data_IF_420993926670
#
_entry.id   IF_420993926670
#
_cell.length_a   1.000
_cell.length_b   1.000
_cell.length_c   1.000
_cell.angle_alpha   90.00
_cell.angle_beta   90.00
_cell.angle_gamma   90.00
#
_symmetry.space_group_name_H-M   'P 1'
#
loop_
_entity.id
_entity.type
_entity.pdbx_description
1 polymer ?
#
# COMPACT_ATOMS: atom_id res chain seq x y z
N UNK A 1 29.60 -17.77 14.59
CA UNK A 1 28.37 -17.43 14.35
C UNK A 1 27.82 -16.23 15.30
N UNK A 2 27.43 -14.98 14.52
CA UNK A 2 27.64 -13.92 15.08
C UNK A 2 25.74 -13.86 15.82
N UNK A 3 25.51 -13.25 17.01
CA UNK A 3 24.42 -13.32 17.59
C UNK A 3 23.78 -11.90 17.01
N UNK A 4 23.13 -11.81 15.57
CA UNK A 4 21.90 -11.00 15.63
C UNK A 4 20.74 -11.48 16.11
N UNK A 5 20.66 -11.95 17.27
CA UNK A 5 19.35 -12.64 18.30
C UNK A 5 18.92 -11.20 18.78
N UNK A 6 17.63 -10.86 18.37
CA UNK A 6 16.71 -10.46 18.68
C UNK A 6 16.33 -9.13 19.46
N UNK A 7 16.76 -7.65 18.50
CA UNK A 7 16.50 -7.05 18.80
C UNK A 7 15.40 -6.08 17.67
N UNK A 8 14.87 -7.18 17.61
CA UNK A 8 13.99 -6.72 16.50
C UNK A 8 11.95 -6.89 17.01
N UNK A 9 12.14 -7.12 18.58
CA UNK A 9 10.73 -7.04 18.83
C UNK A 9 10.20 -5.65 19.75
N UNK A 10 10.92 -4.55 19.19
CA UNK A 10 10.61 -2.95 19.63
C UNK A 10 10.32 -1.85 18.23
N UNK A 11 9.27 -2.70 17.31
CA UNK A 11 8.90 -1.70 16.56
C UNK A 11 7.20 -2.15 16.38
N UNK A 12 7.29 -2.31 17.79
CA UNK A 12 5.62 -2.23 17.95
C UNK A 12 5.03 -1.25 19.29
N UNK A 13 5.89 0.39 18.89
CA UNK A 13 5.56 1.23 19.35
C UNK A 13 3.86 1.57 18.49
N UNK A 14 2.79 2.13 19.26
CA UNK A 14 1.44 2.87 18.52
C UNK A 14 2.27 3.34 16.93
N UNK A 15 1.95 2.70 15.48
CA UNK A 15 2.01 2.88 14.98
C UNK A 15 0.85 4.30 14.63
N UNK A 16 1.66 5.61 14.72
CA UNK A 16 1.20 6.90 14.84
C UNK A 16 1.02 6.57 13.24
N UNK A 17 -0.07 6.70 12.85
CA UNK A 17 -0.53 5.78 11.42
C UNK A 17 -0.36 7.36 10.74
N UNK A 18 0.65 7.68 10.01
CA UNK A 18 1.08 8.80 9.15
C UNK A 18 -0.18 8.61 8.36
N UNK A 19 -1.20 9.61 8.47
CA UNK A 19 -2.59 10.31 8.07
C UNK A 19 -2.28 10.20 6.58
N UNK A 20 -2.54 8.74 6.09
CA UNK A 20 -1.84 8.56 4.90
C UNK A 20 -3.36 9.78 3.93
N UNK A 21 -2.55 10.85 3.11
CA UNK A 21 -2.94 11.77 2.58
C UNK A 21 -3.47 10.97 1.70
N UNK A 22 -5.10 11.20 1.80
CA UNK A 22 -6.03 9.93 0.85
C UNK A 22 -5.92 11.13 -0.87
N UNK A 23 -5.55 12.46 -0.58
CA UNK A 23 -5.52 13.34 -1.35
C UNK A 23 -4.68 13.61 -2.32
N UNK A 24 -3.72 12.69 -1.92
CA UNK A 24 -2.48 12.90 -3.01
C UNK A 24 -2.68 12.15 -4.49
N UNK A 25 -2.09 12.97 -5.32
CA UNK A 25 -1.95 13.01 -7.00
C UNK A 25 -0.87 12.69 -7.21
N UNK A 26 -0.90 11.10 -7.62
CA UNK A 26 0.25 11.21 -8.64
C UNK A 26 0.55 11.64 -10.06
N UNK A 27 -0.64 12.02 -10.19
CA UNK A 27 -0.09 12.67 -11.80
C UNK A 27 -0.57 11.55 -12.60
N UNK A 28 -0.37 10.38 -12.25
CA UNK A 28 -0.86 9.28 -13.64
C UNK A 28 -1.88 8.63 -13.42
N UNK A 29 -2.83 8.81 -13.93
CA UNK A 29 -4.43 9.01 -14.19
C UNK A 29 -4.83 7.33 -13.67
N UNK A 30 -4.05 6.42 -14.27
CA UNK A 30 -3.90 4.93 -13.64
C UNK A 30 -3.85 4.72 -12.43
N UNK A 31 -2.90 5.31 -11.47
CA UNK A 31 -2.67 5.49 -10.69
C UNK A 31 -3.10 5.85 -9.70
N UNK A 32 -3.91 7.11 -9.94
CA UNK A 32 -4.94 7.73 -9.56
C UNK A 32 -6.16 7.11 -9.21
N UNK A 33 -6.66 6.25 -9.65
CA UNK A 33 -7.92 5.38 -9.76
C UNK A 33 -7.74 4.14 -8.95
N UNK A 34 -6.79 3.53 -8.92
CA UNK A 34 -5.91 2.43 -8.13
C UNK A 34 -6.40 3.09 -6.66
N UNK A 35 -5.06 4.21 -6.54
CA UNK A 35 -5.31 5.34 -5.07
C UNK A 35 -7.00 5.66 -4.76
N UNK A 36 -7.64 5.73 -5.40
CA UNK A 36 -9.12 6.14 -5.24
C UNK A 36 -10.40 4.95 -4.94
N UNK A 37 -9.86 3.48 -5.58
CA UNK A 37 -10.46 2.62 -5.02
C UNK A 37 -10.17 2.42 -3.85
N UNK A 38 -8.88 2.26 -3.17
CA UNK A 38 -8.46 2.17 -2.02
C UNK A 38 -9.14 2.93 -0.76
N UNK A 39 -9.97 4.08 -1.23
CA UNK A 39 -10.56 4.73 -0.69
C UNK A 39 -11.99 4.12 0.12
N UNK A 40 -11.82 4.00 1.37
CA UNK A 40 -12.91 3.50 1.95
C UNK A 40 -12.97 2.15 2.17
N UNK A 41 -11.53 1.68 1.98
CA UNK A 41 -10.89 0.36 2.75
C UNK A 41 -11.47 0.11 4.00
N UNK A 42 -10.82 0.66 5.30
CA UNK A 42 -11.95 0.81 6.26
C UNK A 42 -12.91 0.70 6.85
N UNK A 43 -14.08 0.76 6.07
CA UNK A 43 -15.30 0.35 5.80
C UNK A 43 -16.03 -1.09 5.80
N UNK A 44 -14.52 -1.46 5.26
CA UNK A 44 -14.53 -3.23 5.10
C UNK A 44 -14.15 -4.34 5.62
N UNK A 45 -14.52 -4.82 6.22
CA UNK A 45 -14.24 -5.89 6.83
C UNK A 45 -12.62 -6.66 6.66
N UNK A 46 -11.94 -6.82 7.71
CA UNK A 46 -10.69 -7.03 7.31
C UNK A 46 -9.72 -8.22 6.22
N UNK A 47 -10.87 -9.39 6.82
CA UNK A 47 -11.10 -10.04 5.46
C UNK A 47 -11.34 -10.26 3.87
N UNK A 48 -11.56 -8.62 3.79
CA UNK A 48 -11.64 -8.58 2.44
C UNK A 48 -11.06 -7.54 1.82
N UNK A 49 -10.02 -7.23 3.26
CA UNK A 49 -9.16 -5.93 2.76
C UNK A 49 -7.86 -6.98 1.73
N UNK A 50 -7.64 -8.04 1.93
CA UNK A 50 -6.21 -9.01 1.35
C UNK A 50 -6.57 -8.63 -0.01
N UNK A 51 -8.33 -9.41 -0.75
CA UNK A 51 -8.83 -9.18 -1.93
C UNK A 51 -8.28 -7.94 -2.89
N UNK A 52 -9.23 -7.04 -1.82
CA UNK A 52 -8.58 -5.34 -2.91
C UNK A 52 -7.61 -4.98 -2.68
N UNK A 53 -6.45 -5.46 -1.79
CA UNK A 53 -5.04 -4.72 -1.88
C UNK A 53 -4.22 -5.92 -2.97
N UNK A 54 -4.43 -7.17 -3.16
CA UNK A 54 -4.04 -7.80 -4.17
C UNK A 54 -4.57 -7.64 -5.23
N UNK A 55 -5.58 -7.34 -5.59
CA UNK A 55 -6.10 -6.31 -7.01
C UNK A 55 -5.89 -4.98 -7.30
N UNK A 56 -5.57 -4.17 -6.33
CA UNK A 56 -4.62 -2.93 -6.30
C UNK A 56 -3.18 -3.24 -7.08
N UNK A 57 -2.79 -3.81 -6.20
CA UNK A 57 -1.30 -4.35 -6.31
C UNK A 57 -1.29 -4.97 -7.76
N UNK A 58 -1.84 -5.79 -8.44
CA UNK A 58 -1.67 -5.75 -9.69
C UNK A 58 -2.29 -4.73 -10.66
N UNK A 59 -3.10 -3.96 -10.83
CA UNK A 59 -3.06 -2.81 -11.25
C UNK A 59 -2.15 -1.96 -11.33
N UNK A 60 -1.71 -1.62 -10.53
CA UNK A 60 -0.81 -0.61 -9.78
C UNK A 60 0.85 -1.12 -10.72
N UNK A 61 0.98 -2.32 -10.59
CA UNK A 61 1.91 -3.10 -11.44
C UNK A 61 1.98 -2.75 -12.62
N UNK A 62 0.47 -3.12 -13.46
CA UNK A 62 0.35 -3.11 -14.69
C UNK A 62 0.41 -1.77 -15.47
N UNK A 63 0.17 -0.43 -14.27
CA UNK A 63 0.09 0.59 -14.88
C UNK A 63 1.61 1.10 -14.82
N UNK A 64 2.51 0.55 -14.06
CA UNK A 64 3.75 1.00 -14.02
C UNK A 64 4.60 0.42 -15.07
N UNK A 65 4.65 -0.89 -15.16
CA UNK A 65 5.42 -1.54 -16.00
C UNK A 65 5.12 -1.10 -17.54
N UNK A 66 4.02 -0.61 -17.58
CA UNK A 66 3.45 0.00 -18.87
C UNK A 66 4.01 1.11 -19.53
N UNK A 67 5.14 1.64 -18.01
CA UNK A 67 5.94 2.79 -19.02
C UNK A 67 7.31 1.58 -18.97
N UNK A 68 7.37 1.86 -20.19
CA UNK A 68 8.95 1.10 -20.92
C UNK A 68 9.98 2.15 -19.97
N UNK A 69 11.11 1.32 -20.17
CA UNK A 69 12.66 1.91 -19.75
C UNK A 69 12.96 3.06 -20.67
N UNK A 70 13.45 4.25 -20.20
CA UNK A 70 13.69 5.08 -20.90
C UNK A 70 15.43 4.93 -20.99
#
# INVERSE_FOLDING_TARGET
MDEHDLDRDDQTGPLDDPAVDASLRTGNARVDAVLDSLTGLDDLPVDEHVAVFEHAHEELRGALDARPES
#
